data_IF_385868622129
#
_entry.id   IF_385868622129
#
_cell.length_a   1.000
_cell.length_b   1.000
_cell.length_c   1.000
_cell.angle_alpha   90.00
_cell.angle_beta   90.00
_cell.angle_gamma   90.00
#
_symmetry.space_group_name_H-M   'P 1'
#
loop_
_entity.id
_entity.type
_entity.pdbx_description
1 polymer ?
#
# COMPACT_ATOMS: atom_id res chain seq x y z
N UNK A 1 15.21 2.40 -18.29
CA UNK A 1 14.57 1.76 -18.01
C UNK A 1 13.47 1.49 -18.87
N UNK A 2 13.02 0.23 -19.24
CA UNK A 2 11.91 -0.06 -20.55
C UNK A 2 10.77 0.02 -18.88
N UNK A 3 9.20 0.78 -19.73
CA UNK A 3 8.11 1.28 -19.09
C UNK A 3 7.47 -0.29 -18.51
N UNK A 4 7.59 -1.51 -19.38
CA UNK A 4 6.89 -2.93 -18.40
C UNK A 4 8.12 -2.90 -17.30
N UNK A 5 9.81 -3.06 -17.24
CA UNK A 5 9.95 -3.07 -16.61
C UNK A 5 9.39 -1.93 -15.03
N UNK A 6 9.27 -0.49 -15.20
CA UNK A 6 8.72 0.45 -14.39
C UNK A 6 7.86 -0.30 -13.95
N UNK A 7 6.49 -0.98 -14.63
CA UNK A 7 5.32 -1.06 -14.25
C UNK A 7 5.32 -2.58 -13.39
N UNK A 8 6.28 -3.42 -13.91
CA UNK A 8 6.67 -4.66 -12.52
C UNK A 8 7.36 -4.69 -11.39
N UNK A 9 8.28 -3.32 -11.30
CA UNK A 9 8.83 -2.37 -10.17
C UNK A 9 7.19 -2.25 -9.10
N UNK A 10 6.39 -1.45 -10.09
CA UNK A 10 5.75 -0.87 -9.33
C UNK A 10 4.62 -1.48 -8.82
N UNK A 11 4.14 -2.67 -9.51
CA UNK A 11 3.19 -3.51 -8.97
C UNK A 11 3.82 -4.30 -7.74
N UNK A 12 5.43 -4.70 -7.43
CA UNK A 12 5.60 -5.14 -6.68
C UNK A 12 5.95 -4.08 -5.38
N UNK A 13 6.38 -2.83 -5.85
CA UNK A 13 5.83 -2.04 -4.86
C UNK A 13 4.77 -2.24 -3.84
N UNK A 14 3.83 -2.14 -4.93
CA UNK A 14 2.05 -2.14 -4.10
C UNK A 14 2.00 -3.25 -2.90
N UNK A 15 2.35 -4.24 -3.91
CA UNK A 15 2.22 -5.30 -3.02
C UNK A 15 2.89 -5.46 -1.75
N UNK A 16 4.40 -5.32 -1.94
CA UNK A 16 5.24 -4.88 -0.64
C UNK A 16 4.27 -3.67 0.58
N UNK A 17 4.11 -2.51 0.17
CA UNK A 17 2.84 -1.66 0.90
C UNK A 17 2.19 -2.34 1.62
N UNK A 18 1.30 -2.84 0.29
CA UNK A 18 -0.60 -3.90 1.25
C UNK A 18 0.34 -4.56 2.23
N UNK A 19 0.93 -5.51 1.98
CA UNK A 19 1.58 -6.60 3.02
C UNK A 19 1.84 -6.26 4.38
N UNK A 20 2.89 -4.93 4.32
CA UNK A 20 3.29 -4.85 5.35
C UNK A 20 2.42 -3.56 6.04
N UNK A 21 1.21 -3.43 5.43
CA UNK A 21 0.37 -2.18 5.74
C UNK A 21 -0.53 -3.37 6.65
N UNK A 22 -1.41 -4.29 5.94
CA UNK A 22 -2.25 -5.37 6.76
C UNK A 22 -0.75 -6.14 8.07
N UNK A 23 -0.02 -6.41 7.93
CA UNK A 23 0.79 -6.91 9.28
C UNK A 23 0.86 -6.00 10.14
N UNK A 24 1.38 -5.02 9.41
CA UNK A 24 1.18 -3.56 11.16
C UNK A 24 -0.09 -3.41 11.58
N UNK A 25 -0.79 -3.22 11.11
CA UNK A 25 -2.32 -3.27 11.66
C UNK A 25 -2.59 -4.16 12.17
N UNK A 26 -2.65 -5.76 11.88
CA UNK A 26 -3.11 -6.86 13.04
C UNK A 26 -2.21 -7.03 13.54
N UNK A 27 -0.41 -6.59 14.14
CA UNK A 27 0.29 -7.23 14.84
C UNK A 27 -0.23 -5.71 15.95
N UNK A 28 -0.20 -4.65 15.59
CA UNK A 28 -0.46 -3.23 16.51
C UNK A 28 -1.99 -3.28 16.53
N UNK A 29 -2.87 -4.18 16.65
CA UNK A 29 -4.28 -3.73 16.73
C UNK A 29 -4.78 -4.00 18.25
N UNK A 30 -5.48 -2.47 19.00
CA UNK A 30 -5.73 -3.07 20.34
C UNK A 30 -6.44 -4.12 20.60
N UNK A 31 -6.70 -4.37 21.63
CA UNK A 31 -7.72 -5.15 22.19
C UNK A 31 -8.84 -4.72 22.49
N UNK A 32 -10.05 -5.48 21.56
CA UNK A 32 -11.50 -5.13 21.63
C UNK A 32 -11.89 -5.63 22.49
N UNK A 33 -12.43 -4.71 23.30
CA UNK A 33 -13.68 -5.05 24.61
C UNK A 33 -15.00 -5.29 24.55
N UNK A 34 -15.11 -6.54 24.04
CA UNK A 34 -16.08 -7.28 23.43
C UNK A 34 -17.23 -7.29 24.93
N UNK A 35 -17.01 -6.87 26.32
CA UNK A 35 -17.16 -6.57 27.36
C UNK A 35 -17.04 -5.89 28.04
N UNK A 36 -17.75 -4.61 29.23
CA UNK A 36 -17.14 -4.35 30.31
C UNK A 36 -16.66 -4.77 30.78
N UNK A 37 -17.07 -6.06 31.43
CA UNK A 37 -16.70 -7.25 32.58
C UNK A 37 -15.68 -8.57 31.75
N UNK A 38 -14.96 -8.48 30.86
CA UNK A 38 -13.77 -9.17 30.01
C UNK A 38 -12.35 -8.64 30.88
N UNK A 39 -11.98 -10.18 31.46
CA UNK A 39 -10.66 -10.05 32.14
C UNK A 39 -9.83 -9.64 31.44
N UNK A 40 -9.08 -8.38 31.79
CA UNK A 40 -8.07 -7.71 31.03
C UNK A 40 -6.38 -9.33 30.42
N UNK A 41 -6.26 -10.09 29.55
CA UNK A 41 -5.04 -10.17 29.26
C UNK A 41 -4.43 -9.49 30.04
N UNK A 42 -3.02 -10.25 30.53
CA UNK A 42 -1.83 -9.33 30.85
C UNK A 42 -0.90 -8.81 30.01
N UNK A 43 -0.79 -7.37 30.02
CA UNK A 43 -0.31 -6.71 29.08
C UNK A 43 0.81 -7.01 28.68
N UNK A 44 1.14 -7.23 27.58
CA UNK A 44 1.93 -7.29 26.66
C UNK A 44 2.91 -6.12 26.65
N UNK A 45 3.85 -6.24 26.40
CA UNK A 45 4.94 -4.41 26.92
C UNK A 45 4.67 -3.57 25.58
N UNK A 46 4.11 -3.86 24.55
CA UNK A 46 3.93 -3.00 23.46
C UNK A 46 2.58 -2.33 23.42
N UNK A 47 3.07 -1.28 24.46
CA UNK A 47 1.97 -0.36 24.63
C UNK A 47 2.45 1.12 23.65
N UNK A 48 2.21 0.95 22.03
CA UNK A 48 2.11 1.67 21.71
C UNK A 48 1.03 2.69 21.77
N UNK A 49 1.52 3.82 22.24
CA UNK A 49 0.30 4.91 22.44
C UNK A 49 -0.93 5.07 21.64
N UNK A 50 -1.99 5.44 22.04
CA UNK A 50 -3.31 4.85 21.33
C UNK A 50 -3.63 6.01 19.94
N UNK A 51 -2.90 7.42 20.59
CA UNK A 51 -3.00 8.51 19.61
C UNK A 51 -1.21 8.13 18.31
N UNK A 52 -0.65 7.48 18.62
CA UNK A 52 -0.13 6.70 17.53
C UNK A 52 -0.66 6.05 16.59
N UNK A 53 -1.30 5.13 16.81
CA UNK A 53 -2.04 3.64 16.34
C UNK A 53 -3.10 4.65 15.51
N UNK A 54 -3.39 5.82 15.75
CA UNK A 54 -4.59 6.61 14.50
C UNK A 54 -4.01 7.40 13.14
N UNK A 55 -2.69 7.74 13.57
CA UNK A 55 -1.33 8.30 12.70
C UNK A 55 -0.95 7.79 11.87
N UNK A 56 -0.14 6.39 12.15
CA UNK A 56 -0.06 5.65 11.47
C UNK A 56 -0.51 4.92 10.17
N UNK A 57 -1.49 4.03 10.16
CA UNK A 57 -2.65 3.63 9.11
C UNK A 57 -2.58 4.93 8.44
N UNK A 58 -2.62 5.39 8.46
CA UNK A 58 -3.62 7.28 7.39
C UNK A 58 -2.46 7.34 6.81
N UNK A 59 -1.10 7.47 7.71
CA UNK A 59 0.38 7.40 6.52
C UNK A 59 0.57 6.34 5.76
N UNK A 60 0.03 5.14 6.29
CA UNK A 60 0.57 3.56 5.11
C UNK A 60 -0.57 4.14 4.08
N UNK A 61 -1.85 4.15 4.44
CA UNK A 61 -2.98 4.17 3.25
C UNK A 61 -2.49 5.38 2.49
N UNK A 62 -1.79 6.49 2.67
CA UNK A 62 -1.53 7.83 2.08
C UNK A 62 -0.27 7.19 1.06
N UNK A 63 0.24 6.60 1.29
CA UNK A 63 1.49 5.94 0.21
C UNK A 63 1.08 5.00 -0.42
N UNK A 64 0.10 4.03 0.08
CA UNK A 64 -0.29 3.56 -1.23
C UNK A 64 -1.13 3.81 -2.27
N UNK A 65 -1.76 4.99 -1.73
CA UNK A 65 -2.61 6.01 -2.61
C UNK A 65 -1.71 6.52 -3.67
N UNK A 66 -0.79 6.66 -3.16
CA UNK A 66 0.59 7.51 -3.81
C UNK A 66 0.76 6.47 -4.89
N UNK A 67 1.36 5.03 -4.31
CA UNK A 67 2.13 4.22 -5.26
C UNK A 67 1.13 3.44 -6.76
N UNK A 68 -0.88 4.00 -6.52
CA UNK A 68 -1.32 2.93 -7.47
C UNK A 68 -1.73 4.38 -8.07
N UNK A 69 -1.43 5.79 -7.78
CA UNK A 69 -1.49 6.81 -8.67
C UNK A 69 -0.15 6.37 -9.77
N UNK A 70 0.87 6.41 -9.41
CA UNK A 70 1.90 6.39 -9.54
C UNK A 70 2.08 5.30 -10.69
N UNK A 71 1.53 4.32 -10.82
CA UNK A 71 0.95 2.91 -11.63
C UNK A 71 -0.13 3.44 -12.23
N UNK A 72 -1.15 3.88 -11.99
CA UNK A 72 -1.94 4.65 -13.19
C UNK A 72 -1.52 5.29 -14.54
N UNK A 73 -0.39 6.57 -14.52
CA UNK A 73 0.35 7.14 -14.96
C UNK A 73 1.41 6.40 -15.99
N UNK A 74 1.85 5.71 -15.32
CA UNK A 74 2.89 4.92 -16.31
C UNK A 74 2.09 3.87 -17.20
N UNK A 75 0.45 3.19 -16.76
CA UNK A 75 -0.74 2.51 -17.64
C UNK A 75 -0.77 3.88 -18.94
N UNK A 76 -1.28 5.06 -18.34
CA UNK A 76 -1.52 5.80 -19.06
C UNK A 76 -0.08 6.31 -20.24
N UNK A 77 0.70 6.30 -19.98
CA UNK A 77 1.93 6.47 -20.81
C UNK A 77 2.00 5.48 -22.12
N UNK A 78 2.11 3.91 -21.31
CA UNK A 78 1.45 2.79 -22.38
C UNK A 78 0.63 3.10 -23.52
N UNK A 79 -0.34 3.40 -22.94
CA UNK A 79 -1.45 3.78 -24.28
C UNK A 79 -1.01 5.39 -25.33
N UNK A 80 -0.40 5.46 -24.63
CA UNK A 80 0.50 7.10 -25.65
C UNK A 80 1.68 6.53 -26.31
N UNK A 81 2.57 5.04 -26.24
CA UNK A 81 3.63 4.56 -26.92
C UNK A 81 2.96 3.68 -28.21
N UNK A 82 1.57 3.07 -27.57
CA UNK A 82 0.70 2.01 -28.86
C UNK A 82 0.18 3.29 -30.30
N UNK A 83 -0.37 4.38 -29.78
CA UNK A 83 -1.05 5.11 -30.83
C UNK A 83 0.78 5.51 -31.94
N UNK A 84 1.51 4.88 -31.47
CA UNK A 84 2.52 5.24 -32.05
C UNK A 84 3.57 3.96 -32.95
N UNK A 85 2.58 2.85 -33.02
CA UNK A 85 3.06 1.85 -33.38
C UNK A 85 2.26 1.51 -35.25
N UNK A 86 1.40 2.09 -34.89
CA UNK A 86 0.92 2.20 -36.35
C UNK A 86 2.18 2.96 -37.81
N UNK A 87 2.57 3.95 -36.86
CA UNK A 87 3.98 4.69 -37.68
C UNK A 87 5.41 3.86 -37.67
N UNK A 88 5.40 2.83 -36.67
CA UNK A 88 6.62 2.44 -37.08
C UNK A 88 6.33 1.02 -38.39
N UNK A 89 5.16 0.51 -38.72
CA UNK A 89 4.63 -0.69 -39.35
C UNK A 89 4.94 -0.05 -41.01
N UNK A 90 4.95 1.13 -41.03
CA UNK A 90 5.19 1.77 -42.54
C UNK A 90 6.59 2.16 -42.81
N UNK A 91 7.53 1.65 -42.30
CA UNK A 91 9.33 1.71 -42.45
C UNK A 91 9.40 0.27 -43.56
#
# INVERSE_FOLDING_TARGET
MDIVSQLQEQVNLIAHLASNTVGTLQRDAPSSQLSPNYPEPPAHTTSMDSANFSEQPKLMASTLMKAAKQFDALVASLAISDAGEEAQLKS
#
